data_IF_766480805437
#
_entry.id   IF_766480805437
#
_cell.length_a   1.000
_cell.length_b   1.000
_cell.length_c   1.000
_cell.angle_alpha   90.00
_cell.angle_beta   90.00
_cell.angle_gamma   90.00
#
_symmetry.space_group_name_H-M   'P 1'
#
loop_
_entity.id
_entity.type
_entity.pdbx_description
1 polymer ?
#
# COMPACT_ATOMS: atom_id res chain seq x y z
N UNK A 1 -30.46 21.58 6.13
CA UNK A 1 -30.06 21.08 7.26
C UNK A 1 -28.46 21.08 6.91
N UNK A 2 -27.71 21.44 8.64
CA UNK A 2 -26.51 21.15 8.36
C UNK A 2 -26.24 19.86 8.07
N UNK A 3 -25.52 19.42 7.19
CA UNK A 3 -24.46 18.11 6.81
C UNK A 3 -23.89 17.64 7.68
N UNK A 4 -23.77 16.71 8.54
CA UNK A 4 -22.72 16.17 9.36
C UNK A 4 -21.72 16.12 9.23
N UNK A 5 -20.70 16.80 9.93
CA UNK A 5 -19.27 16.89 9.61
C UNK A 5 -18.53 15.17 9.00
N UNK A 6 -17.95 15.08 7.96
CA UNK A 6 -17.23 14.30 7.45
C UNK A 6 -16.15 13.49 8.60
N UNK A 7 -16.58 12.62 9.18
CA UNK A 7 -15.57 11.63 10.29
C UNK A 7 -14.14 11.25 9.83
N UNK A 8 -13.21 11.67 10.00
CA UNK A 8 -11.84 10.91 9.39
C UNK A 8 -10.92 10.70 10.59
N UNK A 9 -9.78 9.48 10.65
CA UNK A 9 -9.38 8.68 11.52
C UNK A 9 -8.38 8.91 10.45
N UNK A 10 -7.42 9.33 11.14
CA UNK A 10 -5.60 9.46 10.74
C UNK A 10 -4.91 8.47 11.26
N UNK A 11 -4.22 7.93 10.39
CA UNK A 11 -3.35 6.73 10.52
C UNK A 11 -1.96 6.76 10.10
N UNK A 12 -1.18 6.88 10.81
CA UNK A 12 0.37 7.08 10.72
C UNK A 12 1.19 7.07 11.68
N UNK A 13 2.24 6.45 11.29
CA UNK A 13 3.55 6.14 12.26
C UNK A 13 4.14 7.33 12.73
N UNK A 14 4.29 8.36 11.96
CA UNK A 14 5.14 9.61 12.51
C UNK A 14 4.50 10.63 13.35
N UNK A 15 4.48 11.29 14.52
CA UNK A 15 3.52 11.87 15.23
C UNK A 15 3.46 13.10 14.56
N UNK A 16 4.42 14.00 14.13
CA UNK A 16 4.83 14.71 13.69
C UNK A 16 3.61 15.44 12.36
N UNK A 17 3.76 14.30 11.37
CA UNK A 17 2.55 14.36 10.59
C UNK A 17 1.59 14.36 10.87
N UNK A 18 1.06 13.47 11.76
CA UNK A 18 -0.54 13.12 12.53
C UNK A 18 -0.56 14.06 12.76
N UNK A 19 -0.05 15.23 13.90
CA UNK A 19 -0.44 16.04 14.27
C UNK A 19 -0.44 17.51 13.28
N UNK A 20 0.25 17.62 12.58
CA UNK A 20 0.31 18.23 11.06
C UNK A 20 -1.10 18.14 10.59
N UNK A 21 -1.52 17.18 10.73
CA UNK A 21 -2.47 16.73 9.90
C UNK A 21 -4.26 16.95 10.78
N UNK A 22 -4.37 16.53 11.82
CA UNK A 22 -5.08 16.51 12.49
C UNK A 22 -5.05 18.77 12.76
N UNK A 23 -4.34 19.12 12.84
CA UNK A 23 -4.75 20.85 13.06
C UNK A 23 -5.05 21.21 11.83
N UNK A 24 -4.65 20.91 10.75
CA UNK A 24 -5.05 21.39 9.19
C UNK A 24 -6.65 21.19 8.78
N UNK A 25 -6.67 19.97 9.82
CA UNK A 25 -7.86 18.75 9.44
C UNK A 25 -9.04 19.93 10.25
N UNK A 26 -8.89 20.16 11.66
CA UNK A 26 -9.79 20.78 12.55
C UNK A 26 -10.02 22.51 12.54
N UNK A 27 -9.47 22.97 11.37
CA UNK A 27 -9.59 24.13 10.71
C UNK A 27 -11.02 24.32 9.83
N UNK A 28 -11.65 22.83 9.50
CA UNK A 28 -12.04 22.54 8.48
C UNK A 28 -13.70 22.90 9.10
N UNK A 29 -14.95 23.55 8.36
CA UNK A 29 -16.12 23.29 9.82
C UNK A 29 -16.95 22.17 9.22
N UNK A 30 -16.74 21.23 7.93
CA UNK A 30 -17.12 20.42 8.08
C UNK A 30 -16.43 19.23 7.67
N UNK A 31 -15.08 19.04 8.36
CA UNK A 31 -14.41 17.91 9.17
C UNK A 31 -14.07 17.66 10.20
N UNK A 32 -14.42 16.62 10.83
CA UNK A 32 -14.37 16.22 12.59
C UNK A 32 -13.33 15.11 12.56
N UNK A 33 -12.08 15.25 12.89
CA UNK A 33 -10.69 14.46 13.64
C UNK A 33 -11.15 13.19 14.60
N UNK A 34 -11.69 12.19 13.80
CA UNK A 34 -13.21 11.31 14.80
C UNK A 34 -11.42 10.57 15.69
N UNK A 35 -10.59 10.32 15.66
CA UNK A 35 -9.20 9.79 15.84
C UNK A 35 -7.59 9.81 15.22
N UNK A 36 -7.34 9.34 15.82
CA UNK A 36 -5.44 8.61 15.51
C UNK A 36 -5.14 7.44 15.91
N UNK A 37 -4.57 7.00 14.58
CA UNK A 37 -3.52 5.27 15.18
C UNK A 37 -2.33 5.99 14.92
N UNK A 38 -1.21 5.03 15.65
CA UNK A 38 0.21 5.01 15.01
C UNK A 38 0.81 4.14 14.53
N UNK A 39 -0.05 3.04 14.20
CA UNK A 39 0.20 1.41 13.40
C UNK A 39 -1.16 0.69 13.17
N UNK A 40 -0.62 0.08 12.15
CA UNK A 40 -1.34 -0.27 11.19
C UNK A 40 -3.20 -1.59 12.29
N UNK A 41 -2.43 -2.34 13.35
CA UNK A 41 -3.39 -2.66 14.21
C UNK A 41 -4.36 -1.93 14.83
N UNK A 42 -3.90 -0.50 15.82
CA UNK A 42 -4.31 0.24 16.14
C UNK A 42 -5.24 0.72 14.93
N UNK A 43 -5.21 1.28 13.88
CA UNK A 43 -5.67 1.84 12.70
C UNK A 43 -7.13 0.81 12.51
N UNK A 44 -6.59 0.07 12.28
CA UNK A 44 -8.22 -1.42 12.13
C UNK A 44 -9.09 -1.35 13.18
N UNK A 45 -8.77 -1.11 14.51
CA UNK A 45 -9.56 -1.41 15.79
C UNK A 45 -10.47 0.32 15.85
N UNK A 46 -9.61 1.10 15.81
CA UNK A 46 -10.21 2.34 15.68
C UNK A 46 -11.28 2.35 14.54
N UNK A 47 -10.90 2.14 13.19
CA UNK A 47 -11.97 2.47 12.36
C UNK A 47 -13.27 1.83 12.64
N UNK A 48 -12.94 0.07 13.12
CA UNK A 48 -14.38 -0.65 13.89
C UNK A 48 -14.74 0.10 15.02
N UNK A 49 -14.18 0.73 16.07
CA UNK A 49 -15.01 1.49 17.57
C UNK A 49 -15.46 2.51 17.20
N UNK A 50 -14.44 3.81 16.10
CA UNK A 50 -15.65 4.95 16.16
C UNK A 50 -15.92 4.87 14.57
N UNK A 51 -15.96 3.84 13.80
CA UNK A 51 -17.19 3.78 12.60
C UNK A 51 -16.51 5.55 11.84
N UNK A 52 -15.38 5.78 11.44
CA UNK A 52 -15.32 6.77 10.55
C UNK A 52 -15.76 6.76 9.55
N UNK A 53 -16.32 8.20 8.68
CA UNK A 53 -16.58 8.14 7.14
C UNK A 53 -15.42 8.05 6.14
N UNK A 54 -14.03 8.42 7.04
CA UNK A 54 -13.02 8.27 5.87
C UNK A 54 -11.88 7.67 6.83
N UNK A 55 -11.04 7.48 6.26
CA UNK A 55 -9.67 6.56 6.99
C UNK A 55 -8.39 7.53 6.18
N UNK A 56 -7.48 8.11 6.43
CA UNK A 56 -6.45 8.51 6.02
C UNK A 56 -5.32 7.61 6.45
N UNK A 57 -4.46 7.03 5.74
CA UNK A 57 -3.47 5.35 5.57
C UNK A 57 -2.73 5.64 5.20
N UNK A 58 -1.61 5.56 5.98
CA UNK A 58 -0.11 5.31 5.86
C UNK A 58 0.26 3.64 5.25
N UNK A 59 1.00 3.57 4.43
CA UNK A 59 1.77 2.20 3.73
C UNK A 59 2.18 1.83 4.76
N UNK A 60 3.31 2.67 5.44
CA UNK A 60 4.05 1.93 5.76
C UNK A 60 4.48 2.11 7.64
N UNK A 61 3.74 1.58 8.06
CA UNK A 61 3.92 1.38 9.55
C UNK A 61 4.31 0.49 10.04
N UNK A 62 4.96 0.47 11.23
CA UNK A 62 5.40 -0.47 12.08
C UNK A 62 4.48 -1.19 12.97
N UNK A 63 4.47 -2.19 13.42
CA UNK A 63 3.09 -3.08 14.03
C UNK A 63 2.54 -3.59 12.90
N UNK A 64 2.45 -3.71 11.28
CA UNK A 64 1.41 -3.94 10.29
C UNK A 64 1.70 -3.33 9.45
N UNK A 65 1.83 -4.13 8.33
CA UNK A 65 1.93 -3.43 6.64
C UNK A 65 0.47 -2.45 6.82
N UNK A 66 0.27 -1.20 6.05
CA UNK A 66 -0.56 -0.58 5.56
C UNK A 66 -1.60 -0.99 4.95
N UNK A 67 -1.70 -1.91 3.94
CA UNK A 67 -2.12 -2.92 3.48
C UNK A 67 -2.65 -4.26 4.19
N UNK A 68 -2.36 -4.61 5.22
CA UNK A 68 -2.86 -5.36 5.92
C UNK A 68 -4.22 -4.74 6.83
N UNK A 69 -3.94 -3.51 7.51
CA UNK A 69 -4.36 -2.85 8.03
C UNK A 69 -6.04 -2.68 7.38
N UNK A 70 -5.49 -1.99 5.81
CA UNK A 70 -6.21 -1.56 4.62
C UNK A 70 -7.36 -3.33 4.79
N UNK A 71 -6.93 -4.08 4.26
CA UNK A 71 -7.76 -4.99 4.15
C UNK A 71 -8.35 -5.50 5.41
N UNK A 72 -8.14 -5.71 6.72
CA UNK A 72 -8.59 -5.72 7.99
C UNK A 72 -9.89 -4.29 8.35
N UNK A 73 -9.99 -3.12 7.70
CA UNK A 73 -10.68 -1.99 7.72
C UNK A 73 -11.67 -2.71 6.91
N UNK A 74 -11.14 -2.99 5.51
CA UNK A 74 -12.44 -3.24 4.62
C UNK A 74 -12.94 -4.56 5.25
N UNK A 75 -12.87 -5.52 5.92
CA UNK A 75 -13.33 -6.44 6.26
C UNK A 75 -14.48 -6.68 7.35
N UNK A 76 -14.24 -5.05 7.94
CA UNK A 76 -15.07 -4.67 9.21
C UNK A 76 -16.58 -4.28 8.80
N UNK A 77 -17.07 -3.99 9.96
CA UNK A 77 -18.49 -3.11 9.73
C UNK A 77 -18.45 -1.79 9.38
N UNK A 78 -18.76 -1.60 8.59
CA UNK A 78 -19.27 -0.12 8.35
C UNK A 78 -18.37 0.43 7.12
N UNK A 79 -17.34 -0.31 6.74
CA UNK A 79 -16.11 0.07 5.00
C UNK A 79 -16.41 1.34 5.06
N UNK A 80 -15.18 2.27 5.98
CA UNK A 80 -15.23 3.57 5.51
C UNK A 80 -14.43 3.60 4.54
N UNK A 81 -14.58 4.65 3.66
CA UNK A 81 -13.66 5.31 2.82
C UNK A 81 -12.13 5.48 3.18
N UNK A 82 -11.30 4.38 2.47
CA UNK A 82 -10.06 4.33 2.63
C UNK A 82 -9.11 5.18 1.65
N UNK A 83 -8.90 6.15 1.96
CA UNK A 83 -7.04 7.15 1.40
C UNK A 83 -5.81 6.86 1.68
N UNK A 84 -5.37 5.82 0.70
CA UNK A 84 -4.16 5.78 1.47
C UNK A 84 -2.87 7.14 0.89
N UNK A 85 -2.17 7.34 2.03
CA UNK A 85 -1.41 8.09 2.14
C UNK A 85 0.23 7.99 1.56
N UNK A 86 1.11 8.29 0.97
CA UNK A 86 2.12 7.02 0.20
C UNK A 86 3.75 8.38 0.42
N UNK A 87 4.90 8.26 0.87
CA UNK A 87 5.89 9.36 0.30
C UNK A 87 6.10 8.23 -1.01
N UNK A 88 5.84 7.47 -1.46
CA UNK A 88 6.40 6.87 -2.99
C UNK A 88 5.70 6.91 -4.12
N UNK A 89 5.80 7.74 -5.07
CA UNK A 89 4.42 7.72 -6.19
C UNK A 89 4.66 6.45 -6.86
N UNK A 90 5.71 5.63 -7.35
CA UNK A 90 5.64 4.45 -7.59
C UNK A 90 5.83 3.56 -7.17
N UNK A 91 5.04 3.36 -6.44
CA UNK A 91 5.47 2.33 -5.40
C UNK A 91 4.31 0.87 -6.12
N UNK A 92 4.66 0.01 -6.14
CA UNK A 92 3.84 -1.30 -7.26
C UNK A 92 2.80 -1.57 -5.96
N UNK A 93 2.64 -0.88 -4.47
CA UNK A 93 1.41 -1.00 -3.73
C UNK A 93 0.30 -0.16 -4.36
N UNK A 94 0.34 0.42 -4.82
CA UNK A 94 -0.88 1.28 -5.60
C UNK A 94 -1.63 0.29 -5.91
N UNK A 95 -1.71 -0.87 -6.91
CA UNK A 95 -2.52 -1.51 -7.67
C UNK A 95 -2.83 -2.63 -6.66
N UNK A 96 -2.05 -2.93 -5.65
CA UNK A 96 -2.48 -4.04 -4.54
C UNK A 96 -3.64 -3.58 -3.40
N UNK A 97 -3.35 -2.04 -3.14
CA UNK A 97 -3.86 -1.00 -2.60
C UNK A 97 -5.65 -0.79 -3.01
N UNK A 98 -5.61 -0.52 -4.23
CA UNK A 98 -7.02 -0.78 -5.15
C UNK A 98 -7.56 -2.05 -4.93
N UNK A 99 -6.75 -3.22 -5.19
CA UNK A 99 -7.30 -4.49 -5.16
C UNK A 99 -7.93 -4.92 -3.67
N UNK A 100 -7.51 -4.25 -2.51
CA UNK A 100 -8.05 -4.46 -1.29
C UNK A 100 -8.65 -3.15 -0.96
N UNK A 101 -9.16 -2.37 -2.00
CA UNK A 101 -10.75 -1.80 -1.51
C UNK A 101 -10.33 -0.17 -0.84
N UNK A 102 -9.22 0.18 -1.09
CA UNK A 102 -9.10 1.70 -1.02
C UNK A 102 -9.40 2.56 -1.87
N UNK A 103 -9.95 3.53 -1.32
CA UNK A 103 -10.63 4.32 -2.13
C UNK A 103 -10.20 5.96 -2.94
N UNK A 104 -9.24 5.98 -2.50
CA UNK A 104 -8.12 6.89 -3.01
C UNK A 104 -6.53 6.78 -2.81
N UNK A 105 -5.60 7.40 -3.59
CA UNK A 105 -4.23 7.51 -3.30
C UNK A 105 -3.54 8.74 -3.50
N UNK A 106 -2.98 9.35 -2.63
CA UNK A 106 -2.16 10.41 -2.74
C UNK A 106 -1.25 10.45 -2.21
N UNK A 107 -0.15 11.13 -2.68
CA UNK A 107 1.43 11.45 -1.85
C UNK A 107 1.74 11.91 -0.33
N UNK A 108 2.37 12.21 0.30
CA UNK A 108 2.55 12.70 1.44
C UNK A 108 3.04 14.25 1.25
N UNK A 109 3.43 14.63 0.29
CA UNK A 109 3.95 15.27 -0.23
C UNK A 109 2.37 16.61 -0.89
N UNK A 110 1.52 15.63 -0.68
CA UNK A 110 0.19 16.54 -1.90
C UNK A 110 -0.03 18.33 -0.95
N UNK A 111 -0.68 18.77 -2.05
CA UNK A 111 -0.85 20.31 -1.38
C UNK A 111 -1.69 20.21 -0.48
N UNK A 112 -2.27 20.96 0.72
CA UNK A 112 -3.24 20.76 1.55
C UNK A 112 -4.57 20.66 1.28
N UNK A 113 -4.56 21.56 0.29
CA UNK A 113 -5.99 21.56 -0.20
C UNK A 113 -6.39 20.56 -1.50
N UNK A 114 -5.49 19.02 -2.03
CA UNK A 114 -5.60 18.23 -2.43
C UNK A 114 -5.79 17.08 -1.44
N UNK A 115 -5.70 16.89 0.01
CA UNK A 115 -5.70 16.31 0.69
C UNK A 115 -7.42 16.60 1.44
N UNK A 116 -7.86 17.98 1.16
CA UNK A 116 -9.49 18.14 1.37
C UNK A 116 -9.86 17.73 0.43
N UNK A 117 -9.80 18.23 -0.61
CA UNK A 117 -10.69 17.72 -1.43
C UNK A 117 -10.74 15.82 -2.08
N UNK A 118 -9.46 15.37 -1.68
CA UNK A 118 -9.61 13.94 -1.30
C UNK A 118 -10.57 13.09 -1.10
N UNK A 119 -10.55 13.86 0.40
CA UNK A 119 -11.48 13.12 1.92
C UNK A 119 -12.93 13.56 1.17
N UNK A 120 -13.20 14.99 0.44
CA UNK A 120 -14.61 15.32 -0.04
C UNK A 120 -14.59 14.39 -1.03
N UNK A 121 -13.86 14.00 -1.69
CA UNK A 121 -14.01 13.32 -3.19
C UNK A 121 -14.44 12.08 -2.41
N UNK A 122 -13.64 10.97 -2.01
CA UNK A 122 -14.02 10.03 -1.43
C UNK A 122 -15.59 9.81 -0.34
N UNK A 123 -15.56 10.19 0.56
CA UNK A 123 -16.65 10.54 1.00
C UNK A 123 -18.05 10.45 0.88
N UNK A 124 -17.91 11.04 -0.45
CA UNK A 124 -18.70 11.49 -1.79
C UNK A 124 -18.83 10.02 -3.01
N UNK A 125 -17.89 9.47 -2.62
CA UNK A 125 -17.96 8.09 -3.08
C UNK A 125 -17.02 8.13 -4.75
N UNK A 126 -16.20 9.14 -4.48
CA UNK A 126 -15.16 9.38 -5.73
C UNK A 126 -14.03 8.37 -5.75
N UNK A 127 -13.21 8.61 -6.49
CA UNK A 127 -11.99 7.62 -6.39
C UNK A 127 -10.79 9.12 -6.95
N UNK A 128 -10.27 9.87 -5.73
CA UNK A 128 -8.96 10.97 -5.81
C UNK A 128 -7.64 9.69 -5.98
N UNK A 129 -7.22 9.65 -7.06
CA UNK A 129 -5.73 9.15 -7.44
C UNK A 129 -5.15 10.19 -7.74
N UNK A 130 -3.91 10.54 -7.09
CA UNK A 130 -2.81 10.68 -8.19
C UNK A 130 -2.17 10.86 -9.32
N UNK A 131 -1.97 11.40 -10.34
CA UNK A 131 -1.57 11.03 -11.48
C UNK A 131 -0.39 9.73 -11.96
N UNK A 132 -0.42 9.73 -11.00
CA UNK A 132 1.21 8.59 -11.04
C UNK A 132 0.57 7.33 -11.06
N UNK A 133 -0.04 7.57 -9.54
CA UNK A 133 -0.91 6.23 -9.38
C UNK A 133 -2.13 5.60 -10.64
N UNK A 134 -2.81 6.64 -11.22
CA UNK A 134 -3.87 6.59 -11.85
C UNK A 134 -3.00 5.93 -12.99
N UNK A 135 -1.96 6.30 -13.49
CA UNK A 135 -1.23 5.78 -14.52
C UNK A 135 -1.06 3.99 -14.23
N UNK A 136 -0.34 4.41 -13.48
CA UNK A 136 0.11 3.00 -12.98
C UNK A 136 -1.07 2.01 -13.31
N UNK A 137 -2.33 2.28 -12.34
CA UNK A 137 -3.63 1.38 -12.20
C UNK A 137 -3.80 1.15 -14.11
N UNK A 138 -3.95 1.89 -14.62
CA UNK A 138 -4.32 2.24 -16.69
C UNK A 138 -3.05 1.22 -17.22
N UNK A 139 -2.06 0.97 -16.61
CA UNK A 139 -1.29 0.29 -17.17
C UNK A 139 -1.37 -1.32 -16.65
N UNK A 140 -1.30 -1.16 -15.60
CA UNK A 140 -2.01 -2.50 -15.10
C UNK A 140 -3.30 -3.42 -15.54
N UNK A 141 -3.86 -2.28 -16.10
CA UNK A 141 -5.62 -2.71 -16.79
C UNK A 141 -4.97 -3.23 -18.36
N UNK A 142 -4.59 -2.07 -18.76
CA UNK A 142 -4.03 -2.94 -20.29
C UNK A 142 -2.80 -3.73 -20.33
N UNK A 143 -2.39 -4.74 -19.14
CA UNK A 143 -1.59 -5.80 -19.40
C UNK A 143 -2.54 -7.24 -19.75
N UNK A 144 -2.08 -7.87 -20.50
CA UNK A 144 -2.71 -9.23 -20.72
C UNK A 144 -2.96 -10.17 -19.44
N UNK A 145 -3.76 -10.63 -19.65
CA UNK A 145 -3.90 -11.41 -18.03
C UNK A 145 -2.94 -12.57 -17.88
N UNK A 146 -2.12 -12.92 -18.98
CA UNK A 146 -1.14 -13.74 -18.94
C UNK A 146 0.35 -12.91 -18.59
N UNK A 147 0.26 -11.85 -19.37
CA UNK A 147 1.21 -11.45 -18.47
C UNK A 147 1.49 -10.62 -16.98
N UNK A 148 0.16 -10.64 -16.27
CA UNK A 148 0.28 -10.31 -14.68
C UNK A 148 0.78 -11.75 -14.01
N UNK A 149 0.88 -12.56 -14.64
CA UNK A 149 1.49 -14.53 -13.69
C UNK A 149 2.77 -14.34 -13.96
N UNK A 150 3.27 -13.07 -15.17
CA UNK A 150 5.32 -13.37 -15.91
C UNK A 150 5.62 -12.63 -14.26
N UNK A 151 6.60 -13.22 -14.21
CA UNK A 151 8.18 -12.37 -13.84
C UNK A 151 8.38 -10.89 -14.48
N UNK A 152 8.39 -9.66 -13.99
CA UNK A 152 9.52 -9.38 -14.36
C UNK A 152 10.59 -9.08 -14.69
N UNK A 153 11.59 -8.30 -15.74
CA UNK A 153 12.82 -8.62 -15.86
C UNK A 153 13.41 -8.32 -14.09
N UNK A 154 13.19 -6.98 -13.52
CA UNK A 154 14.02 -7.06 -11.95
C UNK A 154 13.07 -8.57 -10.66
N UNK A 155 12.19 -9.07 -10.94
CA UNK A 155 11.59 -10.11 -9.89
C UNK A 155 12.36 -11.13 -10.50
N UNK A 156 12.55 -11.25 -11.98
CA UNK A 156 13.06 -12.63 -11.89
C UNK A 156 15.01 -12.76 -11.95
N UNK A 157 15.69 -11.24 -11.79
CA UNK A 157 16.86 -10.85 -11.23
C UNK A 157 17.31 -11.68 -9.43
N UNK A 158 16.30 -10.87 -9.32
CA UNK A 158 15.86 -11.27 -7.57
C UNK A 158 15.45 -12.51 -7.64
N UNK A 159 14.61 -13.24 -8.07
CA UNK A 159 14.50 -14.64 -7.92
C UNK A 159 15.58 -15.60 -8.39
N UNK A 160 16.17 -14.97 -9.34
CA UNK A 160 17.29 -15.63 -9.44
C UNK A 160 18.37 -16.20 -8.17
N UNK A 161 18.68 -15.00 -8.08
CA UNK A 161 19.47 -14.71 -6.51
C UNK A 161 18.74 -15.27 -4.84
N UNK A 162 17.73 -15.53 -5.70
CA UNK A 162 16.87 -16.66 -4.41
C UNK A 162 17.17 -17.82 -4.34
N UNK A 163 17.12 -18.25 -5.90
CA UNK A 163 17.13 -19.63 -6.09
C UNK A 163 18.72 -20.09 -6.10
N UNK A 164 19.70 -19.28 -5.95
CA UNK A 164 21.18 -19.15 -5.55
C UNK A 164 21.54 -19.21 -4.10
N UNK A 165 20.28 -18.95 -2.79
CA UNK A 165 20.73 -19.12 -1.60
C UNK A 165 20.77 -17.40 -1.08
N UNK A 166 20.97 -16.75 -1.74
CA UNK A 166 21.14 -15.16 -1.09
C UNK A 166 20.03 -14.71 -0.25
N UNK A 167 20.44 -13.94 1.01
CA UNK A 167 20.07 -13.29 1.85
C UNK A 167 19.55 -11.63 1.01
N UNK A 168 18.41 -11.29 1.48
CA UNK A 168 17.81 -9.82 1.38
C UNK A 168 19.06 -9.17 1.12
N UNK A 169 19.92 -8.97 2.37
CA UNK A 169 20.95 -8.02 1.99
C UNK A 169 22.10 -8.05 1.11
N UNK A 170 22.50 -9.56 0.68
CA UNK A 170 23.39 -9.63 -0.17
C UNK A 170 22.63 -9.46 -1.48
N UNK A 171 21.41 -9.66 -1.91
CA UNK A 171 20.48 -9.38 -3.07
C UNK A 171 20.74 -7.49 -3.05
N UNK A 172 20.47 -7.16 -2.35
CA UNK A 172 20.42 -5.80 -1.99
C UNK A 172 21.50 -5.04 -2.49
N UNK A 173 22.84 -5.44 -2.35
CA UNK A 173 24.21 -4.90 -2.41
C UNK A 173 24.23 -5.31 -3.67
N UNK A 174 23.91 -6.72 -4.52
CA UNK A 174 24.21 -6.81 -5.88
C UNK A 174 23.29 -6.35 -6.54
N UNK A 175 22.19 -5.83 -6.53
CA UNK A 175 21.20 -5.25 -6.94
C UNK A 175 21.48 -3.41 -7.12
N UNK A 176 22.13 -2.98 -6.34
CA UNK A 176 22.19 -1.94 -5.38
C UNK A 176 20.49 -1.34 -5.69
N UNK A 177 20.50 -1.72 -4.85
CA UNK A 177 18.78 -2.04 -3.87
C UNK A 177 18.98 -1.65 -2.76
N UNK A 178 17.66 -1.16 -1.89
CA UNK A 178 17.18 -1.43 -0.35
C UNK A 178 16.88 -2.07 -0.13
N UNK A 179 17.29 -2.85 1.44
CA UNK A 179 16.50 -4.52 1.52
C UNK A 179 15.42 -4.29 1.47
N UNK A 180 14.60 -3.23 1.66
CA UNK A 180 13.59 -3.02 1.63
C UNK A 180 12.68 -3.31 0.55
N UNK A 181 13.42 -2.65 -0.61
CA UNK A 181 13.14 -2.83 -2.22
C UNK A 181 12.69 -4.16 -2.35
N UNK A 182 14.17 -4.82 -1.81
CA UNK A 182 14.57 -6.47 -2.39
C UNK A 182 13.33 -7.64 -1.63
N UNK A 183 12.46 -6.77 -0.06
CA UNK A 183 11.62 -7.31 0.38
C UNK A 183 10.24 -7.20 -0.24
N UNK A 184 9.99 -6.11 -1.32
CA UNK A 184 8.97 -6.05 -1.75
C UNK A 184 9.21 -6.75 -2.84
N UNK A 185 10.07 -6.57 -3.90
CA UNK A 185 10.17 -7.66 -4.83
C UNK A 185 10.12 -9.45 -4.23
N UNK A 186 10.41 -10.10 -3.40
CA UNK A 186 10.18 -11.07 -3.02
C UNK A 186 8.31 -11.41 -2.68
N UNK A 187 7.60 -10.54 -1.95
CA UNK A 187 6.68 -10.94 -1.39
C UNK A 187 6.04 -10.63 -2.85
N UNK A 188 6.25 -9.64 -3.83
CA UNK A 188 5.43 -10.11 -5.18
C UNK A 188 5.59 -11.50 -6.10
N UNK A 189 7.08 -11.53 -5.83
CA UNK A 189 7.20 -13.01 -6.76
C UNK A 189 6.53 -14.40 -6.20
N UNK A 190 6.41 -14.29 -4.57
CA UNK A 190 5.88 -15.01 -3.76
C UNK A 190 4.59 -15.32 -4.34
N UNK A 191 3.80 -14.39 -4.22
CA UNK A 191 2.39 -14.20 -5.39
C UNK A 191 2.29 -14.39 -6.26
N UNK A 192 3.39 -14.12 -7.12
CA UNK A 192 3.06 -14.60 -8.51
C UNK A 192 3.31 -16.03 -9.21
N UNK A 193 4.38 -16.19 -8.12
CA UNK A 193 4.51 -17.82 -8.37
C UNK A 193 3.37 -19.31 -7.54
N UNK A 194 2.71 -17.72 -6.54
CA UNK A 194 1.60 -18.86 -5.75
C UNK A 194 2.26 -19.71 -4.86
N UNK A 195 3.32 -18.89 -3.70
CA UNK A 195 4.38 -19.90 -3.14
C UNK A 195 4.14 -19.22 -1.50
N UNK A 196 4.06 -19.98 -0.81
CA UNK A 196 4.07 -19.57 0.91
C UNK A 196 5.65 -18.64 1.37
N UNK A 197 6.55 -19.18 0.89
CA UNK A 197 7.80 -18.95 1.60
C UNK A 197 8.91 -19.10 0.36
N UNK A 198 9.85 -18.63 0.50
CA UNK A 198 11.13 -18.43 -0.46
C UNK A 198 12.01 -19.39 -1.38
N UNK A 199 11.43 -20.40 -0.22
CA UNK A 199 12.13 -21.94 -0.21
C UNK A 199 11.59 -22.33 -1.57
N UNK A 200 10.18 -22.43 -1.16
CA UNK A 200 9.30 -23.15 -2.05
C UNK A 200 9.38 -21.86 -3.54
N UNK A 201 9.69 -20.81 -3.58
CA UNK A 201 10.16 -19.92 -4.66
C UNK A 201 11.30 -20.48 -5.49
N UNK A 202 12.36 -20.57 -4.77
CA UNK A 202 13.89 -21.19 -5.06
C UNK A 202 13.40 -22.37 -6.17
N UNK A 203 12.41 -23.58 -5.33
CA UNK A 203 12.48 -24.47 -6.02
C UNK A 203 11.70 -25.00 -7.04
N UNK A 204 10.09 -23.83 -7.01
CA UNK A 204 9.93 -23.56 -8.05
C UNK A 204 10.35 -22.96 -9.53
N UNK A 205 11.27 -21.90 -9.42
CA UNK A 205 12.06 -21.48 -10.23
C UNK A 205 13.05 -22.31 -10.31
N UNK A 206 13.50 -23.27 -10.01
CA UNK A 206 14.91 -24.47 -10.74
C UNK A 206 14.27 -24.87 -11.52
N UNK A 207 12.83 -25.98 -10.69
CA UNK A 207 12.07 -27.12 -11.27
C UNK A 207 11.40 -26.39 -12.65
N UNK A 208 10.85 -25.50 -12.87
CA UNK A 208 10.06 -25.04 -14.02
C UNK A 208 10.93 -24.34 -14.99
N UNK A 209 12.61 -23.97 -15.01
CA UNK A 209 13.42 -23.25 -16.00
C UNK A 209 12.98 -21.83 -15.81
N UNK A 210 12.46 -21.39 -14.42
CA UNK A 210 12.11 -19.79 -14.43
C UNK A 210 13.41 -19.06 -14.71
N UNK A 211 14.67 -19.34 -14.33
CA UNK A 211 15.72 -18.69 -14.14
C UNK A 211 17.13 -19.95 -14.41
N UNK A 212 17.74 -19.42 -14.96
CA UNK A 212 19.14 -19.62 -14.71
C UNK A 212 20.08 -20.23 -14.13
N UNK A 213 19.90 -20.84 -13.06
CA UNK A 213 21.21 -21.26 -11.57
C UNK A 213 22.42 -22.31 -12.52
N UNK A 214 23.26 -21.73 -12.96
CA UNK A 214 25.02 -21.99 -13.15
C UNK A 214 25.07 -22.68 -11.68
N UNK A 215 25.55 -23.64 -11.19
CA UNK A 215 26.78 -24.41 -10.34
C UNK A 215 27.37 -24.23 -10.66
N UNK A 216 27.97 -22.87 -10.21
CA UNK A 216 29.60 -22.89 -9.74
C UNK A 216 30.10 -24.53 -9.60
#
# INVERSE_FOLDING_TARGET
MADRPIRVLIADDHPVVRQGLRTYLELQPDIEVAGEAGGGIDAAAQAERLAPDVVLLDMVMPEGDGLEALRRIQAGRGTPRVVVLTSFPADDRVVDAMRAGAAGYLLKDAQPAELLAAIRSAHSGGAPLHPEAAARLVGELRRPPDAAAELTTREREVLELIARGLPNKAIALRLSLSEKTVKAHVSAILRKLDVTDRTQAALRAVREHLVDVETD
#
